data_IF_389499077664
#
_entry.id   IF_389499077664
#
_cell.length_a   1.000
_cell.length_b   1.000
_cell.length_c   1.000
_cell.angle_alpha   90.00
_cell.angle_beta   90.00
_cell.angle_gamma   90.00
#
_symmetry.space_group_name_H-M   'P 1'
#
loop_
_entity.id
_entity.type
_entity.pdbx_description
1 polymer ?
#
# COMPACT_ATOMS: atom_id res chain seq x y z
N UNK A 1 -16.66 4.45 38.19
CA UNK A 1 -16.28 3.65 37.78
C UNK A 1 -14.80 3.33 36.58
N UNK A 2 -14.26 4.83 36.02
CA UNK A 2 -13.68 4.62 34.86
C UNK A 2 -12.42 5.51 35.07
N UNK A 3 -11.69 5.57 36.21
CA UNK A 3 -10.37 5.65 36.20
C UNK A 3 -9.04 4.62 36.77
N UNK A 4 -9.51 3.81 36.74
CA UNK A 4 -8.75 2.94 37.09
C UNK A 4 -8.08 1.88 35.85
N UNK A 5 -8.00 2.27 34.44
CA UNK A 5 -7.58 1.72 33.57
C UNK A 5 -6.39 2.21 33.05
N UNK A 6 -6.00 3.49 33.73
CA UNK A 6 -5.12 4.52 32.64
C UNK A 6 -3.47 4.33 33.72
N UNK A 7 -3.38 3.45 34.62
CA UNK A 7 -2.24 2.84 35.25
C UNK A 7 -1.66 2.17 35.40
N UNK A 8 -2.20 1.25 34.23
CA UNK A 8 -1.60 -0.31 34.06
C UNK A 8 -0.48 0.27 33.05
N UNK A 9 -1.02 1.26 32.11
CA UNK A 9 -0.40 1.03 30.43
C UNK A 9 1.21 1.57 31.08
N UNK A 10 1.56 2.82 32.04
CA UNK A 10 2.76 3.22 32.06
C UNK A 10 3.83 2.42 32.80
N UNK A 11 3.24 1.14 33.06
CA UNK A 11 4.62 0.27 33.24
C UNK A 11 4.98 -0.73 32.40
N UNK A 12 4.11 -1.30 31.38
CA UNK A 12 4.30 -1.71 30.19
C UNK A 12 5.51 -1.46 29.26
N UNK A 13 5.21 0.20 29.12
CA UNK A 13 6.52 1.18 28.39
C UNK A 13 7.96 0.79 28.59
N UNK A 14 8.04 0.88 29.82
CA UNK A 14 9.39 0.71 30.43
C UNK A 14 10.18 -0.74 30.43
N UNK A 15 9.47 -1.79 30.29
CA UNK A 15 9.35 -3.52 30.40
C UNK A 15 9.61 -4.27 29.05
N UNK A 16 9.30 -3.29 27.93
CA UNK A 16 9.58 -3.75 26.57
C UNK A 16 9.98 -3.50 25.65
N UNK A 17 10.83 -1.64 26.23
CA UNK A 17 11.88 -0.73 25.93
C UNK A 17 12.69 -1.69 25.37
N UNK A 18 13.70 -1.77 23.91
CA UNK A 18 14.66 -2.28 23.87
C UNK A 18 15.84 -1.98 24.67
N UNK A 19 16.44 -2.87 25.82
CA UNK A 19 17.90 -2.07 26.28
C UNK A 19 18.66 -1.96 24.92
N UNK A 20 18.68 -0.47 24.61
CA UNK A 20 20.18 0.16 23.81
C UNK A 20 20.84 -0.21 23.72
N UNK A 21 21.47 -1.54 23.65
CA UNK A 21 22.53 -2.21 23.37
C UNK A 21 22.62 -3.51 22.00
N UNK A 22 21.70 -2.99 21.21
CA UNK A 22 21.82 -3.40 19.80
C UNK A 22 21.63 -2.17 19.31
N UNK A 23 23.18 -2.06 18.54
CA UNK A 23 23.23 -0.86 17.51
C UNK A 23 22.37 -1.25 16.40
N UNK A 24 21.59 -0.46 16.03
CA UNK A 24 21.33 -1.19 14.57
C UNK A 24 21.95 -1.84 13.99
N UNK A 25 22.08 -2.60 13.29
CA UNK A 25 22.91 -3.92 12.79
C UNK A 25 23.53 -2.97 11.77
N UNK A 26 24.57 -2.57 11.69
CA UNK A 26 25.04 -2.05 10.73
C UNK A 26 24.36 -2.62 9.17
N UNK A 27 24.32 -1.58 7.90
CA UNK A 27 24.19 -2.83 6.66
C UNK A 27 25.26 -4.10 6.63
N UNK A 28 24.57 -5.13 6.87
CA UNK A 28 25.69 -6.22 6.90
C UNK A 28 25.39 -6.85 5.26
N UNK A 29 26.43 -7.36 5.29
CA UNK A 29 27.20 -8.07 3.65
C UNK A 29 25.69 -8.20 2.88
N UNK A 30 24.22 -8.24 3.40
CA UNK A 30 23.30 -8.56 2.36
C UNK A 30 22.55 -7.84 2.05
N UNK A 31 23.05 -6.91 1.91
CA UNK A 31 22.39 -5.40 0.63
C UNK A 31 21.19 -5.39 0.80
N UNK A 32 20.51 -4.15 0.37
CA UNK A 32 19.23 -3.62 0.11
C UNK A 32 18.28 -5.26 -0.03
N UNK A 33 18.47 -6.04 1.24
CA UNK A 33 17.01 -6.94 1.03
C UNK A 33 15.27 -6.37 0.89
N UNK A 34 15.11 -5.29 0.89
CA UNK A 34 13.76 -4.56 -0.12
C UNK A 34 14.09 -4.09 -1.38
N UNK A 35 15.16 -4.48 -1.76
CA UNK A 35 14.94 -4.20 -3.21
C UNK A 35 14.26 -5.03 -4.32
N UNK A 36 13.05 -4.57 -5.60
CA UNK A 36 14.01 -3.48 -6.16
C UNK A 36 12.92 -2.18 -5.79
N UNK A 37 13.68 -0.83 -5.23
CA UNK A 37 12.95 0.27 -5.29
C UNK A 37 13.11 1.09 -6.02
N UNK A 38 12.03 2.15 -6.26
CA UNK A 38 12.32 2.72 -6.80
C UNK A 38 13.33 4.38 -6.43
N UNK A 39 13.99 4.93 -7.31
CA UNK A 39 15.07 5.84 -7.12
C UNK A 39 14.58 7.49 -7.08
N UNK A 40 13.54 7.79 -8.20
CA UNK A 40 13.21 8.79 -8.98
C UNK A 40 11.66 9.06 -7.99
N UNK A 41 10.88 8.13 -7.05
CA UNK A 41 9.72 8.63 -6.05
C UNK A 41 10.03 9.14 -4.94
N UNK A 42 11.02 9.84 -4.71
CA UNK A 42 11.33 10.75 -3.69
C UNK A 42 11.93 12.48 -4.14
N UNK A 43 11.55 13.14 -3.73
CA UNK A 43 11.76 14.63 -3.56
C UNK A 43 10.66 15.08 -4.35
N UNK A 44 10.28 16.61 -4.62
CA UNK A 44 9.16 17.13 -5.05
C UNK A 44 9.20 16.57 -6.69
N UNK A 45 8.51 16.55 -7.07
CA UNK A 45 8.15 16.37 -8.66
C UNK A 45 7.17 17.12 -8.86
N UNK A 46 7.70 17.75 -10.45
CA UNK A 46 6.95 19.04 -10.92
C UNK A 46 5.79 18.46 -11.90
N UNK A 47 4.36 18.72 -11.87
CA UNK A 47 3.61 17.68 -12.91
C UNK A 47 2.63 19.00 -13.73
N UNK A 48 2.87 18.79 -14.65
CA UNK A 48 2.03 19.92 -15.77
C UNK A 48 0.34 18.83 -15.81
N UNK A 49 -0.50 19.88 -15.04
CA UNK A 49 -2.25 19.96 -15.18
C UNK A 49 -2.71 20.28 -16.35
N UNK A 50 -3.21 19.52 -17.20
CA UNK A 50 -4.06 20.01 -18.30
C UNK A 50 -5.53 20.25 -18.30
N UNK A 51 -6.38 20.29 -18.42
CA UNK A 51 -8.39 19.84 -18.09
C UNK A 51 -7.98 20.41 -20.16
N UNK A 52 -8.61 19.34 -20.73
CA UNK A 52 -9.19 19.48 -21.85
C UNK A 52 -10.67 19.18 -21.61
N UNK A 53 -11.46 19.94 -23.37
CA UNK A 53 -12.53 19.90 -23.68
C UNK A 53 -12.67 19.31 -25.23
N UNK A 54 -13.42 19.15 -25.40
CA UNK A 54 -14.39 18.49 -27.02
C UNK A 54 -14.81 19.81 -27.17
N UNK A 55 -15.22 19.29 -28.77
CA UNK A 55 -16.58 20.46 -29.38
C UNK A 55 -17.91 20.18 -29.15
N UNK A 56 -17.81 18.50 -28.80
CA UNK A 56 -19.24 17.86 -28.55
C UNK A 56 -19.13 17.63 -27.03
N UNK A 57 -18.57 18.01 -26.47
CA UNK A 57 -18.40 17.47 -24.70
C UNK A 57 -18.00 18.71 -23.95
N UNK A 58 -18.54 19.15 -22.94
CA UNK A 58 -17.85 20.29 -21.92
C UNK A 58 -18.07 19.86 -20.90
N UNK A 59 -16.94 20.31 -19.79
CA UNK A 59 -16.51 19.98 -18.86
C UNK A 59 -17.87 20.51 -17.99
N UNK A 60 -18.65 19.53 -17.22
CA UNK A 60 -18.98 20.18 -15.70
C UNK A 60 -19.21 20.85 -14.52
N UNK A 61 -17.78 20.63 -14.39
CA UNK A 61 -16.81 21.30 -13.16
C UNK A 61 -16.39 22.29 -13.58
N UNK A 62 -16.03 23.55 -12.55
CA UNK A 62 -15.36 24.26 -12.50
C UNK A 62 -13.63 24.39 -12.61
N UNK A 63 -13.08 24.58 -13.42
CA UNK A 63 -11.91 24.11 -13.46
C UNK A 63 -10.99 24.33 -11.83
N UNK A 64 -11.05 25.46 -11.31
CA UNK A 64 -10.68 25.71 -9.85
C UNK A 64 -11.37 24.43 -8.61
N UNK A 65 -12.33 24.08 -8.79
CA UNK A 65 -12.78 22.90 -8.08
C UNK A 65 -12.40 21.53 -9.00
N UNK A 66 -11.66 21.21 -9.55
CA UNK A 66 -10.96 20.40 -10.35
C UNK A 66 -9.36 20.52 -9.54
N UNK A 67 -9.12 21.23 -9.91
CA UNK A 67 -7.58 21.59 -9.30
C UNK A 67 -7.52 21.46 -7.60
N UNK A 68 -8.64 22.45 -7.01
CA UNK A 68 -8.70 22.05 -5.56
C UNK A 68 -8.77 20.21 -5.31
N UNK A 69 -9.48 19.90 -5.91
CA UNK A 69 -10.02 18.03 -5.73
C UNK A 69 -8.75 17.30 -6.07
N UNK A 70 -8.23 17.67 -6.75
CA UNK A 70 -7.26 16.65 -7.79
C UNK A 70 -5.41 17.39 -7.33
N UNK A 71 -5.22 18.63 -7.62
CA UNK A 71 -3.89 18.67 -7.33
C UNK A 71 -3.57 18.83 -6.10
N UNK A 72 -4.16 19.87 -4.87
CA UNK A 72 -3.77 19.71 -3.64
C UNK A 72 -4.19 18.49 -2.90
N UNK A 73 -5.58 17.41 -3.27
CA UNK A 73 -5.62 16.45 -3.10
C UNK A 73 -4.33 15.53 -3.28
N UNK A 74 -3.97 15.45 -4.18
CA UNK A 74 -3.26 14.50 -4.52
C UNK A 74 -1.61 14.88 -4.17
N UNK A 75 -1.08 15.74 -3.70
CA UNK A 75 -0.41 16.37 -2.88
C UNK A 75 -0.66 15.87 -1.66
N UNK A 76 -1.98 16.23 -0.66
CA UNK A 76 -1.66 15.89 0.30
C UNK A 76 -1.53 14.20 0.89
N UNK A 77 -2.34 13.45 -0.31
CA UNK A 77 -2.30 12.27 0.07
C UNK A 77 -0.80 11.87 -0.24
N UNK A 78 0.40 12.11 -1.24
CA UNK A 78 1.07 11.45 -1.26
C UNK A 78 2.44 12.12 -0.33
N UNK A 79 1.86 13.12 0.50
CA UNK A 79 2.89 13.57 1.59
C UNK A 79 2.52 12.68 2.46
N UNK A 80 1.30 12.19 3.03
CA UNK A 80 0.79 11.12 3.96
C UNK A 80 1.75 9.77 3.85
N UNK A 81 1.06 9.60 2.52
CA UNK A 81 1.52 7.88 2.07
C UNK A 81 2.98 7.77 2.11
N UNK A 82 4.07 8.89 1.74
CA UNK A 82 5.62 8.85 1.89
C UNK A 82 6.08 9.11 2.72
N UNK A 83 5.56 9.60 4.16
CA UNK A 83 6.17 10.58 5.46
C UNK A 83 6.40 11.28 5.18
N UNK A 84 6.07 12.35 4.48
CA UNK A 84 7.10 13.46 3.69
C UNK A 84 7.96 13.34 3.06
N UNK A 85 8.25 12.52 2.43
CA UNK A 85 9.54 12.04 1.56
C UNK A 85 9.39 12.07 0.05
N UNK A 86 7.96 12.76 -0.42
CA UNK A 86 7.77 12.68 -1.90
C UNK A 86 6.65 14.36 -1.91
N UNK A 87 6.47 14.94 -2.63
CA UNK A 87 5.69 15.91 -2.79
C UNK A 87 5.26 16.09 -4.15
N UNK A 88 4.45 16.89 -4.57
CA UNK A 88 3.84 17.65 -5.74
C UNK A 88 3.91 19.20 -5.76
N UNK A 89 4.77 19.86 -6.92
CA UNK A 89 4.22 20.92 -7.51
C UNK A 89 3.85 21.20 -8.70
N UNK A 90 2.07 21.43 -8.64
CA UNK A 90 1.48 21.24 -10.06
C UNK A 90 1.76 22.77 -10.77
N UNK A 91 1.32 23.18 -11.82
CA UNK A 91 1.69 24.14 -13.01
C UNK A 91 -0.33 23.54 -13.50
N UNK A 92 -0.86 24.75 -13.61
CA UNK A 92 -2.15 24.40 -14.54
C UNK A 92 -2.94 25.16 -15.52
N UNK A 93 -2.90 24.12 -16.30
CA UNK A 93 -4.13 24.94 -17.97
C UNK A 93 -5.30 24.42 -18.00
N UNK A 94 -5.92 25.67 -17.47
CA UNK A 94 -6.90 25.28 -17.59
C UNK A 94 -8.08 24.97 -19.14
N UNK A 95 -9.49 24.69 -18.97
CA UNK A 95 -10.10 23.37 -20.19
C UNK A 95 -9.64 24.16 -22.01
N UNK A 96 -8.66 23.09 -21.99
CA UNK A 96 -7.92 23.66 -23.85
C UNK A 96 -9.04 22.78 -24.23
N UNK A 97 -9.27 24.10 -25.32
CA UNK A 97 -10.12 22.98 -26.28
C UNK A 97 -9.40 22.07 -27.28
N UNK A 98 -9.69 20.72 -27.33
CA UNK A 98 -9.24 19.60 -28.40
C UNK A 98 -9.66 19.63 -29.47
N UNK A 99 -9.50 19.26 -31.23
CA UNK A 99 -9.69 19.66 -32.63
C UNK A 99 -10.93 18.89 -32.38
N UNK A 100 -10.75 17.49 -32.12
CA UNK A 100 -11.47 16.66 -32.18
C UNK A 100 -12.88 16.36 -31.54
N UNK A 101 -13.80 15.32 -31.53
CA UNK A 101 -14.51 15.00 -30.92
C UNK A 101 -14.50 14.15 -30.11
N UNK A 102 -15.23 13.85 -28.99
CA UNK A 102 -14.95 13.17 -27.51
C UNK A 102 -14.88 11.69 -27.85
N UNK A 103 -15.62 10.96 -29.31
CA UNK A 103 -15.71 9.71 -29.57
C UNK A 103 -14.41 9.39 -30.32
N UNK A 104 -13.71 10.26 -30.59
CA UNK A 104 -11.88 10.12 -31.47
C UNK A 104 -11.09 9.75 -30.04
N UNK A 105 -10.70 10.08 -28.82
CA UNK A 105 -10.51 9.65 -27.45
C UNK A 105 -10.77 8.83 -26.89
N UNK A 106 -12.07 8.80 -26.81
CA UNK A 106 -12.61 7.71 -26.05
C UNK A 106 -12.13 6.10 -25.85
N UNK A 107 -11.44 5.43 -25.11
CA UNK A 107 -10.22 4.36 -24.84
C UNK A 107 -11.78 2.96 -24.55
N UNK A 108 -11.05 1.68 -24.62
CA UNK A 108 -11.85 0.93 -23.93
C UNK A 108 -11.64 0.94 -22.51
N UNK A 109 -12.91 0.56 -21.57
CA UNK A 109 -12.65 0.28 -19.69
C UNK A 109 -12.23 -0.95 -19.87
N UNK A 110 -11.55 -2.13 -20.73
CA UNK A 110 -11.07 -3.03 -20.63
C UNK A 110 -9.47 -2.71 -20.80
N UNK A 111 -8.28 -2.72 -19.49
CA UNK A 111 -7.30 -2.69 -19.92
C UNK A 111 -6.31 -3.50 -21.02
N UNK A 112 -6.77 -4.67 -21.09
CA UNK A 112 -6.27 -5.62 -22.57
C UNK A 112 -6.95 -5.12 -24.20
N UNK A 113 -8.02 -4.11 -24.27
CA UNK A 113 -8.40 -3.52 -25.37
C UNK A 113 -8.21 -2.22 -25.49
N UNK A 114 -7.65 -1.20 -24.89
CA UNK A 114 -7.02 -0.38 -24.78
C UNK A 114 -7.07 0.22 -25.92
N UNK A 115 -7.44 1.28 -27.08
CA UNK A 115 -6.87 1.61 -28.11
C UNK A 115 -5.76 2.64 -28.27
N UNK A 116 -4.86 2.21 -27.90
CA UNK A 116 -3.09 3.03 -27.96
C UNK A 116 -2.84 4.32 -28.84
N UNK A 117 -3.59 3.88 -29.77
CA UNK A 117 -3.33 5.14 -30.91
C UNK A 117 -4.72 6.34 -30.39
N UNK A 118 -5.46 6.08 -29.83
CA UNK A 118 -6.37 7.09 -29.29
C UNK A 118 -5.62 7.79 -27.72
N UNK A 119 -5.17 6.92 -27.29
CA UNK A 119 -3.95 6.96 -25.89
C UNK A 119 -3.33 8.25 -26.40
N UNK A 120 -2.57 7.38 -27.39
CA UNK A 120 -1.42 8.56 -27.98
C UNK A 120 -1.80 9.94 -28.34
N UNK A 121 -3.17 10.18 -28.88
CA UNK A 121 -3.92 10.94 -29.66
C UNK A 121 -4.25 12.05 -28.39
N UNK A 122 -5.24 11.46 -27.61
CA UNK A 122 -5.14 12.31 -26.85
C UNK A 122 -4.11 13.23 -25.87
N UNK A 123 -3.23 12.48 -25.81
CA UNK A 123 -1.36 12.65 -25.04
C UNK A 123 -0.87 14.03 -26.22
N UNK A 124 -0.73 13.65 -27.50
CA UNK A 124 -0.46 14.59 -28.32
C UNK A 124 -0.82 15.58 -28.59
N UNK A 125 -2.07 15.39 -29.14
CA UNK A 125 -3.05 16.81 -29.30
C UNK A 125 -3.20 17.85 -28.00
N UNK A 126 -3.35 17.06 -26.79
CA UNK A 126 -3.33 18.17 -25.71
C UNK A 126 -1.71 18.93 -25.63
N UNK A 127 -0.85 18.20 -25.95
CA UNK A 127 0.89 18.70 -25.94
C UNK A 127 0.73 20.05 -26.83
N UNK A 128 0.35 19.70 -28.23
CA UNK A 128 0.19 20.24 -29.75
C UNK A 128 -0.55 21.57 -28.75
N UNK A 129 -1.96 21.07 -28.38
CA UNK A 129 -2.34 22.66 -28.41
C UNK A 129 -1.38 23.49 -26.51
N UNK A 130 -1.03 22.93 -25.89
CA UNK A 130 -0.31 23.81 -25.18
C UNK A 130 0.88 24.84 -25.61
N UNK A 131 1.89 23.69 -26.93
CA UNK A 131 3.28 23.51 -27.26
C UNK A 131 3.75 25.11 -27.12
N UNK A 132 2.83 26.31 -27.79
CA UNK A 132 3.56 27.27 -27.68
C UNK A 132 3.70 28.10 -26.37
N UNK A 133 2.87 27.75 -25.18
CA UNK A 133 3.02 28.57 -23.82
C UNK A 133 3.60 27.51 -22.92
N UNK A 134 4.00 26.47 -23.28
CA UNK A 134 4.61 25.53 -22.14
C UNK A 134 5.53 24.45 -22.50
N UNK A 135 7.02 25.14 -21.96
CA UNK A 135 7.88 23.84 -21.98
C UNK A 135 8.05 22.42 -21.59
N UNK A 136 7.70 21.38 -22.15
CA UNK A 136 7.65 20.25 -21.46
C UNK A 136 8.93 19.82 -20.93
N UNK A 137 9.53 19.66 -21.28
CA UNK A 137 10.96 19.07 -20.15
C UNK A 137 11.08 20.27 -19.45
N UNK A 138 10.69 21.22 -18.93
CA UNK A 138 10.32 21.56 -17.12
C UNK A 138 9.59 20.76 -16.23
N UNK A 139 8.87 19.88 -16.31
CA UNK A 139 7.70 18.84 -15.88
C UNK A 139 8.50 17.16 -15.65
N UNK A 140 8.23 16.69 -14.50
CA UNK A 140 8.78 15.31 -14.58
C UNK A 140 7.39 14.56 -14.95
N UNK A 141 6.08 15.43 -14.78
CA UNK A 141 4.69 14.49 -15.01
C UNK A 141 3.91 15.39 -15.92
N UNK A 142 2.97 14.46 -16.36
CA UNK A 142 2.05 15.15 -17.20
C UNK A 142 0.42 14.82 -16.52
N UNK A 143 -0.59 15.16 -16.08
CA UNK A 143 -2.02 15.27 -16.16
C UNK A 143 -2.71 15.72 -16.99
N UNK A 144 -3.81 14.76 -17.71
CA UNK A 144 -4.66 15.24 -18.42
C UNK A 144 -5.84 14.97 -18.08
N UNK A 145 -6.89 15.92 -17.74
CA UNK A 145 -8.18 15.40 -17.13
C UNK A 145 -9.41 15.88 -17.93
N UNK A 146 -9.76 14.96 -19.09
CA UNK A 146 -10.94 15.07 -19.59
C UNK A 146 -12.24 15.92 -19.56
N UNK A 147 -12.65 17.00 -19.70
CA UNK A 147 -13.86 17.61 -19.10
C UNK A 147 -14.76 16.94 -19.33
N UNK A 148 -15.13 15.67 -18.90
CA UNK A 148 -16.23 15.00 -19.03
C UNK A 148 -16.57 14.81 -17.82
N UNK A 149 -18.16 13.90 -17.30
CA UNK A 149 -18.76 13.11 -16.67
C UNK A 149 -19.01 11.40 -17.37
N UNK A 150 -18.15 10.77 -16.90
CA UNK A 150 -18.28 9.61 -17.82
C UNK A 150 -18.38 8.08 -16.63
N UNK A 151 -19.03 7.06 -16.92
CA UNK A 151 -18.63 6.14 -16.36
C UNK A 151 -17.93 4.69 -17.14
N UNK A 152 -17.81 3.63 -16.42
CA UNK A 152 -16.62 2.39 -16.95
C UNK A 152 -17.82 2.21 -18.33
N UNK A 153 -16.88 2.27 -19.67
CA UNK A 153 -18.04 1.79 -20.47
C UNK A 153 -18.96 2.78 -20.86
N UNK A 154 -18.89 3.96 -20.94
CA UNK A 154 -19.76 5.28 -21.54
C UNK A 154 -19.05 6.14 -21.42
N UNK A 155 -19.43 7.12 -22.39
CA UNK A 155 -18.96 8.28 -23.22
C UNK A 155 -17.57 8.25 -23.40
N UNK A 156 -16.47 8.25 -22.54
CA UNK A 156 -14.85 8.51 -22.57
C UNK A 156 -14.37 7.21 -22.68
N UNK A 157 -15.36 6.37 -21.48
CA UNK A 157 -15.05 4.46 -21.39
C UNK A 157 -14.45 4.24 -20.21
N UNK A 158 -13.54 4.91 -20.11
CA UNK A 158 -12.64 4.63 -18.51
C UNK A 158 -12.37 6.09 -17.80
N UNK A 159 -12.69 6.10 -16.59
CA UNK A 159 -12.27 6.70 -15.66
C UNK A 159 -11.01 7.24 -15.67
N UNK A 160 -9.96 6.57 -15.22
CA UNK A 160 -8.53 6.81 -15.41
C UNK A 160 -7.69 5.72 -15.98
N UNK A 161 -6.73 6.25 -16.13
CA UNK A 161 -5.47 5.72 -16.33
C UNK A 161 -4.08 5.61 -16.65
N UNK A 162 -3.36 5.12 -16.52
CA UNK A 162 -1.51 5.67 -16.38
C UNK A 162 -1.42 5.27 -18.18
N UNK A 163 -1.14 6.25 -19.06
CA UNK A 163 -0.84 6.29 -20.48
C UNK A 163 0.68 5.89 -20.39
N UNK A 164 1.82 6.29 -19.82
CA UNK A 164 3.08 6.65 -19.72
C UNK A 164 3.43 6.32 -18.23
N UNK A 165 4.45 5.16 -17.92
CA UNK A 165 4.54 4.24 -18.82
C UNK A 165 2.94 3.38 -18.27
N UNK A 166 2.63 2.82 -19.21
CA UNK A 166 1.44 1.52 -19.24
C UNK A 166 0.79 1.44 -20.66
N UNK A 167 -0.18 2.29 -20.48
CA UNK A 167 -1.06 1.93 -21.81
C UNK A 167 -0.86 2.18 -23.39
N UNK A 168 0.04 2.88 -23.38
CA UNK A 168 0.93 3.30 -24.75
C UNK A 168 1.69 1.92 -25.08
N UNK A 169 2.32 1.09 -24.19
CA UNK A 169 3.16 0.52 -24.40
C UNK A 169 2.46 -1.12 -24.14
N UNK A 170 1.60 -0.99 -23.29
CA UNK A 170 0.72 -2.72 -22.83
C UNK A 170 1.49 -2.90 -21.52
N UNK A 171 0.19 -3.23 -20.75
CA UNK A 171 0.20 -3.70 -19.48
C UNK A 171 0.15 -5.38 -19.61
N UNK A 172 0.42 -5.91 -20.14
CA UNK A 172 0.32 -8.03 -20.46
C UNK A 172 1.65 -8.05 -20.67
N UNK A 173 1.72 -9.88 -20.38
CA UNK A 173 2.62 -10.32 -20.67
C UNK A 173 3.16 -10.75 -22.03
N UNK A 174 2.41 -9.89 -23.51
CA UNK A 174 2.91 -9.73 -24.52
C UNK A 174 3.86 -8.72 -24.65
N UNK A 175 3.30 -7.55 -23.42
CA UNK A 175 4.02 -5.73 -23.80
C UNK A 175 4.83 -5.61 -22.45
N UNK A 176 5.74 -5.70 -22.78
CA UNK A 176 6.87 -4.90 -21.46
C UNK A 176 6.31 -3.25 -21.00
N UNK A 177 6.07 -3.23 -20.06
CA UNK A 177 6.01 -1.86 -19.94
C UNK A 177 7.08 -0.99 -20.53
N UNK A 178 7.11 0.41 -20.72
CA UNK A 178 8.45 0.84 -21.14
C UNK A 178 7.56 2.54 -21.33
N UNK A 179 8.30 3.55 -21.26
CA UNK A 179 8.57 5.34 -21.39
C UNK A 179 8.59 4.96 -22.94
N UNK A 180 7.21 5.19 -23.60
CA UNK A 180 6.73 5.91 -25.07
C UNK A 180 7.70 7.43 -24.86
N UNK A 181 8.03 7.85 -26.13
CA UNK A 181 8.15 8.93 -26.52
C UNK A 181 7.16 9.37 -27.30
N UNK A 182 6.47 11.34 -26.30
CA UNK A 182 5.65 11.71 -26.95
C UNK A 182 5.59 13.13 -27.60
N UNK A 183 4.99 13.40 -28.83
CA UNK A 183 5.37 14.87 -29.21
C UNK A 183 4.28 15.59 -29.67
N UNK A 184 4.55 16.88 -29.14
CA UNK A 184 3.80 17.60 -29.95
C UNK A 184 3.76 18.27 -31.73
N UNK A 185 2.72 18.95 -31.80
CA UNK A 185 2.50 18.97 -33.81
C UNK A 185 4.44 20.61 -33.57
N UNK A 186 4.58 21.31 -32.92
CA UNK A 186 5.18 21.65 -32.67
C UNK A 186 7.50 21.41 -32.32
N UNK A 187 6.91 19.92 -32.09
CA UNK A 187 8.26 19.33 -32.06
C UNK A 187 8.75 19.13 -30.62
N UNK A 188 8.32 19.40 -29.81
CA UNK A 188 8.76 19.26 -28.30
C UNK A 188 8.50 17.94 -28.37
N UNK A 189 9.11 16.95 -27.43
CA UNK A 189 9.54 15.45 -26.85
C UNK A 189 9.22 15.40 -25.69
N UNK A 190 8.72 14.60 -24.80
CA UNK A 190 8.29 14.13 -23.47
C UNK A 190 8.20 13.17 -23.47
N UNK A 191 9.20 12.70 -22.55
CA UNK A 191 9.39 11.08 -21.67
C UNK A 191 8.74 10.54 -20.41
N UNK A 192 7.69 11.19 -19.95
CA UNK A 192 8.24 11.64 -18.74
C UNK A 192 6.53 10.80 -18.07
N UNK A 193 6.10 10.49 -17.35
CA UNK A 193 5.01 9.99 -16.47
C UNK A 193 3.90 10.96 -16.94
N UNK A 194 3.15 10.55 -17.78
CA UNK A 194 1.48 10.54 -18.64
C UNK A 194 0.51 9.97 -17.42
N UNK A 195 -0.61 10.94 -16.80
CA UNK A 195 -2.06 9.77 -16.18
C UNK A 195 -3.02 10.63 -16.95
N UNK A 196 -4.09 10.02 -16.92
CA UNK A 196 -5.17 10.39 -17.78
C UNK A 196 -6.65 10.21 -16.37
N UNK A 197 -7.04 11.58 -15.83
CA UNK A 197 -8.51 10.83 -15.32
C UNK A 197 -9.96 11.79 -15.94
N UNK A 198 -10.90 10.89 -16.08
CA UNK A 198 -12.06 12.02 -16.18
C UNK A 198 -12.18 13.11 -15.05
N UNK A 199 -12.66 14.18 -15.32
CA UNK A 199 -13.23 15.39 -14.14
C UNK A 199 -13.98 14.62 -13.00
N UNK A 200 -14.95 13.73 -13.32
CA UNK A 200 -15.79 12.87 -12.05
C UNK A 200 -15.09 12.42 -11.43
N UNK A 201 -14.00 11.22 -11.86
CA UNK A 201 -12.63 10.19 -11.19
C UNK A 201 -13.10 10.50 -9.72
N UNK A 202 -12.71 9.30 -8.63
CA UNK A 202 -12.33 9.65 -7.12
C UNK A 202 -10.76 10.06 -7.47
N UNK A 203 -10.60 10.64 -6.30
CA UNK A 203 -9.12 10.97 -5.97
C UNK A 203 -8.01 9.88 -5.99
N UNK A 204 -8.57 8.78 -5.51
CA UNK A 204 -7.89 7.49 -5.34
C UNK A 204 -7.32 7.16 -6.90
N UNK A 205 -8.30 7.01 -7.59
CA UNK A 205 -8.11 6.94 -9.15
C UNK A 205 -6.60 7.94 -9.96
N UNK A 206 -6.82 9.36 -9.90
CA UNK A 206 -5.77 9.72 -9.88
C UNK A 206 -4.09 9.54 -9.16
N UNK A 207 -4.71 9.34 -7.81
CA UNK A 207 -3.38 8.48 -7.11
C UNK A 207 -2.96 7.34 -7.22
N UNK A 208 -3.89 6.60 -7.60
CA UNK A 208 -3.13 5.06 -8.61
C UNK A 208 -2.43 5.22 -9.76
N UNK A 209 -2.55 5.81 -10.50
CA UNK A 209 -2.47 5.67 -12.08
C UNK A 209 -0.58 7.27 -12.04
N UNK A 210 -0.99 8.01 -10.30
CA UNK A 210 0.18 8.93 -10.52
C UNK A 210 1.26 8.03 -10.13
N UNK A 211 1.19 6.70 -8.79
CA UNK A 211 1.96 5.70 -8.55
C UNK A 211 2.47 5.33 -9.66
N UNK A 212 1.99 4.72 -10.20
CA UNK A 212 2.40 4.04 -12.11
C UNK A 212 3.76 5.06 -12.25
N UNK A 213 3.56 6.14 -12.66
CA UNK A 213 4.43 7.09 -13.37
C UNK A 213 5.56 7.13 -12.74
N UNK A 214 5.04 7.77 -11.19
CA UNK A 214 5.79 8.29 -10.19
C UNK A 214 6.97 7.00 -9.62
N UNK A 215 6.99 5.71 -9.44
CA UNK A 215 7.25 4.43 -9.07
C UNK A 215 8.60 4.50 -10.28
N UNK A 216 7.92 4.89 -11.70
CA UNK A 216 8.75 4.24 -12.82
C UNK A 216 8.91 2.39 -13.19
N UNK A 217 9.35 2.19 -13.90
CA UNK A 217 10.23 0.74 -14.25
C UNK A 217 11.28 0.31 -14.13
N UNK A 218 11.38 -0.64 -13.84
CA UNK A 218 12.73 -1.33 -13.33
C UNK A 218 12.57 -2.73 -14.36
N UNK A 219 13.46 -3.58 -15.25
CA UNK A 219 13.59 -4.82 -15.49
C UNK A 219 12.10 -4.81 -16.31
N UNK A 220 11.62 -4.24 -17.10
CA UNK A 220 10.57 -4.05 -17.93
C UNK A 220 9.30 -4.65 -17.43
N UNK A 221 9.58 -4.20 -15.90
CA UNK A 221 8.10 -4.10 -15.26
C UNK A 221 7.93 -2.72 -14.62
N UNK A 222 6.43 -2.47 -14.22
CA UNK A 222 6.34 -1.26 -13.53
C UNK A 222 6.52 -1.79 -11.73
N UNK A 223 7.18 -0.38 -11.03
CA UNK A 223 7.69 -0.55 -10.05
C UNK A 223 6.56 -0.74 -8.88
N UNK A 224 5.36 0.30 -8.94
CA UNK A 224 4.17 0.00 -8.52
C UNK A 224 3.20 -0.61 -9.26
N UNK A 225 3.04 -1.74 -9.56
CA UNK A 225 1.54 -2.39 -10.18
C UNK A 225 0.25 -2.42 -9.99
N UNK A 226 -0.42 -2.64 -10.35
CA UNK A 226 -2.10 -3.26 -10.31
C UNK A 226 -1.87 -4.18 -9.36
N UNK A 227 -2.27 -4.43 -8.33
CA UNK A 227 -2.68 -5.48 -7.09
C UNK A 227 -4.10 -5.87 -7.38
N UNK A 228 -4.75 -5.55 -8.46
CA UNK A 228 -6.35 -6.39 -8.64
C UNK A 228 -6.11 -7.32 -9.58
N UNK A 229 -7.26 -8.33 -10.66
CA UNK A 229 -7.06 -8.96 -11.13
C UNK A 229 -7.44 -8.69 -12.74
N UNK A 230 -6.24 -8.95 -13.15
CA UNK A 230 -6.49 -8.40 -14.29
C UNK A 230 -7.37 -9.39 -15.82
N UNK A 231 -7.66 -10.53 -15.11
CA UNK A 231 -8.25 -11.47 -15.89
C UNK A 231 -9.65 -10.88 -15.76
N UNK A 232 -10.50 -10.91 -14.30
CA UNK A 232 -11.73 -10.32 -14.03
C UNK A 232 -12.02 -8.82 -14.75
N UNK A 233 -10.96 -8.07 -14.86
CA UNK A 233 -11.44 -6.62 -15.44
C UNK A 233 -11.82 -6.90 -16.69
N UNK A 234 -10.78 -7.55 -16.91
CA UNK A 234 -11.07 -7.87 -18.92
C UNK A 234 -12.03 -8.53 -19.17
N UNK A 235 -13.21 -9.21 -18.40
CA UNK A 235 -13.96 -9.92 -18.52
C UNK A 235 -14.97 -9.93 -19.16
N UNK A 236 -15.44 -9.09 -20.55
CA UNK A 236 -16.70 -8.34 -21.11
C UNK A 236 -17.54 -9.47 -20.70
N UNK A 237 -17.71 -11.35 -20.35
CA UNK A 237 -18.41 -11.63 -20.27
C UNK A 237 -19.44 -10.87 -19.01
N UNK A 238 -19.03 -10.67 -18.44
CA UNK A 238 -19.14 -10.25 -17.42
C UNK A 238 -20.02 -8.61 -17.58
N UNK A 239 -20.45 -8.27 -18.59
CA UNK A 239 -21.17 -6.82 -18.93
C UNK A 239 -19.75 -5.72 -18.46
N UNK A 240 -20.66 -4.56 -18.11
CA UNK A 240 -19.55 -3.07 -17.64
C UNK A 240 -18.60 -3.76 -16.54
N UNK A 241 -17.33 -3.05 -16.87
CA UNK A 241 -16.82 -3.84 -15.50
C UNK A 241 -16.91 -3.18 -13.95
N UNK A 242 -17.66 -3.77 -13.19
CA UNK A 242 -17.52 -4.63 -11.97
C UNK A 242 -16.60 -3.92 -10.99
N UNK A 243 -16.37 -3.22 -10.07
CA UNK A 243 -15.30 -3.37 -9.46
C UNK A 243 -14.88 -4.71 -8.43
N UNK A 244 -15.43 -6.05 -8.63
CA UNK A 244 -15.15 -6.86 -8.28
C UNK A 244 -13.66 -7.66 -8.50
N UNK A 245 -13.00 -6.93 -9.44
CA UNK A 245 -11.89 -7.65 -9.61
C UNK A 245 -10.39 -7.05 -8.58
N UNK A 246 -11.20 -6.16 -8.05
CA UNK A 246 -10.49 -5.76 -6.61
C UNK A 246 -10.30 -6.28 -5.56
N UNK A 247 -11.36 -7.08 -5.07
CA UNK A 247 -11.76 -8.17 -4.28
C UNK A 247 -11.10 -9.48 -4.24
N UNK A 248 -9.73 -9.85 -5.31
CA UNK A 248 -9.51 -11.16 -5.45
C UNK A 248 -8.01 -11.22 -4.67
N UNK A 249 -6.86 -10.11 -4.99
CA UNK A 249 -5.82 -10.26 -4.17
C UNK A 249 -6.05 -9.52 -3.12
N UNK A 250 -6.12 -8.34 -2.64
CA UNK A 250 -5.86 -7.20 -2.08
C UNK A 250 -7.07 -6.56 -1.38
N UNK A 251 -8.05 -6.26 -2.01
CA UNK A 251 -9.30 -5.67 -1.86
C UNK A 251 -8.47 -3.90 -1.55
N UNK A 252 -9.69 -3.64 -0.45
CA UNK A 252 -9.17 -2.25 -0.27
C UNK A 252 -7.94 -2.03 1.00
N UNK A 253 -6.58 -2.73 0.98
CA UNK A 253 -5.74 -2.80 1.72
C UNK A 253 -4.84 -2.59 0.90
N UNK A 254 -4.68 -1.70 -0.58
CA UNK A 254 -3.72 -1.25 -0.96
C UNK A 254 -4.83 0.22 -2.15
N UNK A 255 -4.89 1.32 -2.13
CA UNK A 255 -5.43 1.87 -3.72
C UNK A 255 -4.74 1.09 -4.93
N UNK A 256 -3.24 0.25 -4.81
CA UNK A 256 -3.14 -0.18 -6.07
C UNK A 256 -3.81 -1.20 -6.32
N UNK A 257 -4.59 -1.86 -5.59
CA UNK A 257 -5.68 -2.59 -5.75
C UNK A 257 -7.25 -1.76 -5.72
N UNK A 258 -7.04 -1.43 -5.08
CA UNK A 258 -8.91 -0.59 -4.70
C UNK A 258 -8.72 0.75 -4.28
N UNK A 259 -9.40 1.91 -5.26
CA UNK A 259 -9.04 3.11 -5.05
C UNK A 259 -9.86 3.78 -4.26
N UNK A 260 -11.07 3.08 -3.49
CA UNK A 260 -12.18 3.54 -2.73
C UNK A 260 -12.83 2.35 -1.72
N UNK A 261 -12.53 2.98 -0.08
CA UNK A 261 -13.57 1.61 0.15
C UNK A 261 -15.13 1.85 -0.07
N UNK A 262 -15.49 3.44 -0.02
CA UNK A 262 -16.88 3.56 -0.03
C UNK A 262 -16.46 5.09 -0.89
N UNK A 263 -17.57 5.14 -1.73
CA UNK A 263 -17.87 6.54 -2.91
C UNK A 263 -18.00 7.90 -1.96
N UNK A 264 -17.03 8.66 -1.67
CA UNK A 264 -17.39 10.03 -1.21
C UNK A 264 -16.40 10.11 0.07
N UNK A 265 -15.73 9.05 0.67
CA UNK A 265 -14.36 8.82 1.70
C UNK A 265 -13.03 8.90 1.26
N UNK A 266 -11.99 9.18 1.68
CA UNK A 266 -10.70 9.08 1.70
C UNK A 266 -10.44 7.60 0.82
N UNK A 267 -9.21 7.91 0.52
CA UNK A 267 -8.50 6.85 -0.18
C UNK A 267 -7.95 5.90 0.44
N UNK A 268 -7.90 4.46 0.89
CA UNK A 268 -6.65 4.07 1.92
C UNK A 268 -5.91 4.21 1.41
N UNK A 269 -4.59 3.71 2.72
CA UNK A 269 -3.03 3.94 2.40
C UNK A 269 -2.56 2.75 1.36
N UNK A 270 -1.66 3.23 1.20
CA UNK A 270 -0.99 1.98 0.61
C UNK A 270 -0.26 0.97 1.82
N UNK A 271 -0.06 -0.37 1.35
CA UNK A 271 0.54 -1.36 1.65
C UNK A 271 1.99 -1.15 1.69
N UNK A 272 2.67 -1.82 2.88
CA UNK A 272 4.07 -2.20 2.50
C UNK A 272 5.26 -2.46 1.30
N UNK A 273 4.33 -3.43 0.68
CA UNK A 273 4.19 -3.79 -0.89
C UNK A 273 4.93 -2.53 -1.74
N UNK A 274 4.28 -1.35 -2.01
CA UNK A 274 3.49 -0.69 -2.58
C UNK A 274 4.39 0.25 -2.03
N UNK A 275 4.90 1.01 -0.40
CA UNK A 275 5.66 2.01 0.26
C UNK A 275 7.34 1.38 -0.16
N UNK A 276 7.31 0.26 -0.30
CA UNK A 276 8.93 -0.10 -0.44
C UNK A 276 9.21 -0.37 -1.48
N UNK A 277 8.65 -0.73 -2.76
CA UNK A 277 8.27 -0.52 -4.66
C UNK A 277 9.02 1.32 -4.48
N UNK A 278 8.20 2.20 -3.65
CA UNK A 278 8.33 3.66 -3.88
C UNK A 278 9.92 4.38 -3.17
N UNK A 279 10.38 3.78 -2.80
CA UNK A 279 11.40 3.99 -1.38
C UNK A 279 11.33 4.53 -0.24
N UNK A 280 9.62 4.25 -0.28
CA UNK A 280 9.51 5.18 1.01
C UNK A 280 9.31 4.24 2.16
N UNK A 281 9.74 2.82 2.59
CA UNK A 281 10.35 2.29 3.54
C UNK A 281 12.28 1.78 3.70
N UNK A 282 12.14 2.08 4.10
CA UNK A 282 14.14 1.64 4.44
C UNK A 282 14.61 0.45 4.90
N UNK A 283 15.74 -0.23 4.55
CA UNK A 283 15.91 -1.45 5.07
C UNK A 283 16.73 -0.75 6.81
N UNK A 284 16.12 0.36 7.45
CA UNK A 284 16.14 0.72 8.53
C UNK A 284 14.81 0.37 9.17
N UNK A 285 13.87 0.78 8.74
CA UNK A 285 12.24 0.59 9.43
C UNK A 285 11.67 -0.90 8.99
N UNK A 286 12.73 -1.73 8.43
CA UNK A 286 12.49 -2.90 7.98
C UNK A 286 13.32 -4.39 9.50
N UNK A 287 12.32 -4.81 9.38
CA UNK A 287 13.20 -6.35 9.83
C UNK A 287 12.97 -7.46 9.12
N UNK A 288 14.20 -8.41 8.79
CA UNK A 288 14.39 -9.66 8.02
C UNK A 288 14.42 -10.61 9.12
N UNK A 289 13.68 -11.50 9.46
CA UNK A 289 13.21 -12.64 9.78
C UNK A 289 13.53 -13.76 8.89
N UNK A 290 14.02 -15.07 8.99
CA UNK A 290 14.36 -15.82 7.97
C UNK A 290 13.95 -17.24 8.40
N UNK A 291 13.19 -17.83 7.86
CA UNK A 291 12.07 -18.96 8.27
C UNK A 291 12.99 -20.00 9.33
N UNK A 292 12.32 -20.19 10.34
CA UNK A 292 12.73 -21.12 11.52
C UNK A 292 13.88 -20.32 12.26
N UNK A 293 14.07 -18.83 12.30
CA UNK A 293 14.06 -17.63 13.32
C UNK A 293 13.17 -17.75 14.42
N UNK A 294 13.35 -16.86 15.40
CA UNK A 294 12.24 -16.44 16.03
C UNK A 294 13.02 -15.08 16.47
N UNK A 295 11.94 -14.21 16.08
CA UNK A 295 11.77 -12.44 16.70
C UNK A 295 10.51 -12.22 17.04
N UNK A 296 10.85 -10.70 18.25
CA UNK A 296 9.81 -10.33 18.79
C UNK A 296 10.49 -9.01 17.89
N UNK A 297 9.08 -8.51 17.70
CA UNK A 297 9.25 -6.97 16.84
C UNK A 297 7.82 -6.49 17.60
N UNK A 298 8.19 -5.34 17.72
CA UNK A 298 6.84 -3.77 17.66
C UNK A 298 6.74 -3.27 16.71
N UNK A 299 5.49 -3.29 15.64
CA UNK A 299 5.61 -2.38 14.36
C UNK A 299 4.25 -1.65 14.73
N UNK A 300 4.95 -0.37 14.49
CA UNK A 300 4.40 1.15 14.55
C UNK A 300 3.10 0.85 13.37
N UNK A 301 2.05 1.64 13.21
CA UNK A 301 1.11 1.75 12.32
C UNK A 301 1.87 1.86 11.03
N UNK A 302 1.59 1.75 9.73
CA UNK A 302 2.18 1.74 8.45
C UNK A 302 1.71 2.89 7.86
N UNK A 303 0.46 3.91 8.37
CA UNK A 303 0.06 5.44 8.13
C UNK A 303 1.05 6.09 8.75
N UNK A 304 1.80 5.92 9.70
CA UNK A 304 2.92 6.72 10.29
C UNK A 304 3.97 6.34 10.18
N UNK A 305 4.75 7.46 10.39
CA UNK A 305 6.24 7.51 10.23
C UNK A 305 7.08 7.04 11.55
N UNK A 306 7.71 5.47 11.77
CA UNK A 306 8.06 4.66 12.59
C UNK A 306 9.23 4.11 12.07
N UNK A 307 10.11 3.99 13.39
CA UNK A 307 11.45 2.92 13.47
C UNK A 307 11.58 1.73 12.62
N UNK A 308 10.37 0.89 13.08
CA UNK A 308 9.92 -0.51 12.58
C UNK A 308 8.80 -0.72 12.08
N UNK A 309 8.42 -0.70 10.89
CA UNK A 309 7.34 -0.28 10.01
C UNK A 309 6.49 -2.15 9.34
N UNK A 310 7.72 -3.06 9.23
CA UNK A 310 7.48 -4.21 8.35
C UNK A 310 8.28 -5.19 8.73
N UNK A 311 7.78 -6.44 8.78
CA UNK A 311 8.53 -7.78 9.04
C UNK A 311 8.47 -8.45 7.37
N UNK A 312 9.99 -8.35 7.03
CA UNK A 312 9.96 -9.39 5.70
C UNK A 312 10.38 -10.78 5.97
N UNK A 313 9.66 -12.13 5.64
CA UNK A 313 9.90 -12.83 5.96
C UNK A 313 10.20 -14.10 4.28
N UNK A 314 11.20 -14.20 4.72
CA UNK A 314 11.75 -15.01 2.71
C UNK A 314 11.31 -16.27 2.93
N UNK A 315 10.64 -17.17 1.54
CA UNK A 315 10.43 -17.77 0.84
C UNK A 315 11.20 -18.34 -0.08
N UNK A 316 11.02 -19.50 0.13
CA UNK A 316 11.54 -20.35 -1.81
C UNK A 316 11.39 -19.79 -2.57
N UNK A 317 12.30 -19.51 -3.83
CA UNK A 317 12.83 -18.78 -4.64
C UNK A 317 12.74 -17.05 -4.46
N UNK A 318 12.06 -15.81 -5.12
CA UNK A 318 12.23 -14.69 -4.39
C UNK A 318 10.78 -13.99 -3.70
N UNK A 319 10.04 -15.66 -3.42
CA UNK A 319 8.96 -14.88 -2.76
C UNK A 319 9.20 -14.46 -1.07
N UNK A 320 8.02 -14.05 -0.84
CA UNK A 320 8.34 -13.60 0.83
C UNK A 320 6.71 -12.97 1.34
N UNK A 321 7.04 -13.32 2.88
CA UNK A 321 5.88 -12.43 3.75
C UNK A 321 5.94 -11.13 3.74
N UNK A 322 5.12 -10.22 3.85
CA UNK A 322 5.30 -9.01 4.80
C UNK A 322 4.53 -8.80 5.65
N UNK A 323 4.92 -8.42 6.65
CA UNK A 323 4.18 -8.28 7.86
C UNK A 323 4.16 -7.20 8.74
N UNK A 324 2.86 -6.11 8.17
CA UNK A 324 2.65 -4.67 8.93
C UNK A 324 1.27 -5.22 9.78
N UNK A 325 1.53 -3.17 10.35
CA UNK A 325 0.68 -3.14 11.66
C UNK A 325 -0.63 -1.84 10.56
N UNK A 326 -1.46 -2.37 10.54
CA UNK A 326 -2.76 -1.83 9.86
C UNK A 326 -3.30 -0.97 11.03
N UNK A 327 -3.95 0.57 11.35
CA UNK A 327 -4.57 0.89 12.49
C UNK A 327 -5.30 2.10 12.07
N UNK A 328 -6.28 2.83 12.22
CA UNK A 328 -7.34 3.40 12.05
C UNK A 328 -6.96 5.30 11.77
N UNK A 329 -5.73 5.18 11.56
CA UNK A 329 -4.73 6.28 11.03
C UNK A 329 -4.64 7.32 9.93
N UNK A 330 -5.15 8.26 9.75
CA UNK A 330 -4.71 9.01 8.52
C UNK A 330 -5.31 7.98 7.64
N UNK A 331 -5.46 7.73 6.11
CA UNK A 331 -5.67 7.21 5.26
C UNK A 331 -6.61 5.83 5.33
N UNK A 332 -5.72 5.15 6.50
CA UNK A 332 -6.28 3.69 7.07
C UNK A 332 -7.46 3.88 7.99
N UNK A 333 -8.19 5.15 8.02
CA UNK A 333 -9.31 5.26 9.05
C UNK A 333 -10.26 4.43 8.14
N UNK A 334 -10.51 4.52 6.88
CA UNK A 334 -11.28 4.23 5.90
C UNK A 334 -11.55 2.25 5.86
N UNK A 335 -10.05 1.77 6.36
CA UNK A 335 -10.37 0.03 6.12
C UNK A 335 -11.48 -0.53 6.79
N UNK A 336 -11.81 -1.29 6.25
CA UNK A 336 -12.92 -1.91 6.89
C UNK A 336 -12.32 -2.97 8.39
N UNK A 337 -11.07 -3.16 8.69
CA UNK A 337 -10.47 -3.80 9.91
C UNK A 337 -9.19 -2.76 10.48
N UNK A 338 -9.33 -3.25 11.53
CA UNK A 338 -7.49 -3.10 12.10
C UNK A 338 -6.53 -4.58 12.67
N UNK A 339 -5.45 -4.04 12.69
CA UNK A 339 -4.67 -5.51 13.39
C UNK A 339 -3.15 -5.56 11.97
N UNK A 340 -2.67 -6.81 12.65
CA UNK A 340 -1.87 -7.17 12.05
C UNK A 340 -2.24 -7.71 10.17
N UNK A 341 -1.25 -7.18 9.46
CA UNK A 341 -1.97 -7.87 8.24
C UNK A 341 -0.48 -8.71 7.56
N UNK A 342 -0.80 -9.19 6.65
CA UNK A 342 0.13 -10.45 6.23
C UNK A 342 -0.27 -10.37 4.47
N UNK A 343 0.92 -10.40 3.93
CA UNK A 343 1.06 -10.09 2.75
C UNK A 343 1.80 -11.27 2.29
N UNK A 344 1.41 -12.08 1.08
CA UNK A 344 2.10 -12.97 0.73
C UNK A 344 2.44 -12.74 -1.06
N UNK A 345 3.96 -12.32 -0.94
CA UNK A 345 4.41 -11.62 -2.18
C UNK A 345 5.20 -12.89 -3.37
N UNK A 346 4.87 -12.30 -4.41
CA UNK A 346 5.07 -13.39 -5.32
C UNK A 346 5.97 -12.30 -6.87
N UNK A 347 7.42 -11.85 -6.69
CA UNK A 347 7.61 -11.09 -7.31
C UNK A 347 7.71 -11.56 -9.36
N UNK A 348 7.49 -13.32 -9.25
CA UNK A 348 7.83 -13.29 -10.66
C UNK A 348 6.90 -13.57 -11.18
N UNK A 349 5.58 -13.14 -10.47
CA UNK A 349 4.20 -12.95 -10.90
C UNK A 349 4.12 -11.40 -11.97
N UNK A 350 3.07 -11.30 -12.82
CA UNK A 350 2.72 -10.61 -13.96
C UNK A 350 1.87 -9.65 -13.05
N UNK A 351 2.34 -8.73 -12.97
CA UNK A 351 1.12 -7.36 -12.79
C UNK A 351 -0.33 -7.78 -13.64
N UNK A 352 -1.08 -7.83 -12.34
CA UNK A 352 -2.52 -8.27 -12.55
C UNK A 352 -2.74 -9.99 -12.23
N UNK A 353 -1.78 -10.14 -11.89
CA UNK A 353 -1.59 -11.64 -11.71
C UNK A 353 -1.33 -11.90 -10.28
N UNK A 354 -1.79 -11.40 -9.60
CA UNK A 354 -1.37 -12.01 -7.68
C UNK A 354 0.22 -11.81 -7.47
N UNK A 355 0.55 -10.86 -7.69
CA UNK A 355 1.84 -10.74 -7.67
C UNK A 355 1.92 -10.09 -5.98
N UNK A 356 0.63 -9.92 -5.10
CA UNK A 356 0.51 -9.22 -4.21
C UNK A 356 -0.64 -10.11 -3.69
N UNK A 357 -0.87 -11.39 -2.49
CA UNK A 357 -1.99 -11.86 -2.10
C UNK A 357 -2.24 -11.76 -0.84
N UNK A 358 -3.53 -11.29 -0.22
CA UNK A 358 -3.78 -10.98 1.54
C UNK A 358 -3.60 -12.51 1.74
N UNK A 359 -2.82 -12.66 2.86
CA UNK A 359 -3.42 -14.06 3.95
C UNK A 359 -4.51 -13.40 4.68
N UNK A 360 -5.65 -14.14 4.24
CA UNK A 360 -6.58 -13.68 5.12
C UNK A 360 -7.26 -14.25 5.97
N UNK A 361 -7.07 -13.70 7.33
CA UNK A 361 -7.80 -14.13 8.62
C UNK A 361 -8.61 -14.69 8.58
N UNK A 362 -9.69 -14.44 7.77
CA UNK A 362 -11.24 -14.71 7.95
C UNK A 362 -11.80 -14.65 6.82
N UNK A 363 -11.71 -15.98 6.18
CA UNK A 363 -12.01 -16.28 4.51
C UNK A 363 -13.11 -16.16 4.12
N UNK A 364 -14.33 -16.25 5.03
CA UNK A 364 -15.60 -16.52 4.71
C UNK A 364 -16.20 -15.05 4.87
N UNK A 365 -15.69 -14.16 5.19
CA UNK A 365 -16.20 -12.56 5.41
C UNK A 365 -15.79 -12.26 3.76
N UNK A 366 -16.54 -10.88 3.83
CA UNK A 366 -16.64 -10.59 2.02
C UNK A 366 -15.50 -9.68 1.93
N UNK A 367 -14.99 -9.59 0.82
CA UNK A 367 -13.98 -8.59 0.47
C UNK A 367 -12.79 -8.19 1.19
N UNK A 368 -12.55 -8.85 1.92
CA UNK A 368 -11.20 -9.24 2.92
C UNK A 368 -11.78 -7.93 4.20
N UNK A 369 -13.06 -8.02 4.10
CA UNK A 369 -13.49 -6.86 5.53
C UNK A 369 -13.30 -7.19 6.51
N UNK A 370 -12.34 -9.15 6.80
CA UNK A 370 -11.78 -9.25 8.57
C UNK A 370 -10.62 -9.79 8.28
N UNK A 371 -9.68 -9.05 7.38
CA UNK A 371 -8.83 -9.84 6.71
C UNK A 371 -7.56 -9.66 8.03
N UNK A 372 -7.60 -9.00 8.72
CA UNK A 372 -6.00 -8.66 9.75
C UNK A 372 -6.36 -9.84 11.22
N UNK A 373 -5.08 -10.02 11.21
CA UNK A 373 -4.89 -10.73 12.34
C UNK A 373 -5.26 -9.89 13.72
N UNK A 374 -5.46 -10.79 15.07
CA UNK A 374 -5.58 -10.09 15.97
C UNK A 374 -5.18 -10.36 17.24
N UNK A 375 -5.09 -9.95 17.94
CA UNK A 375 -4.38 -10.61 19.32
C UNK A 375 -5.85 -10.97 20.05
N UNK A 376 -5.61 -12.67 20.43
CA UNK A 376 -6.50 -12.86 21.59
C UNK A 376 -7.80 -13.86 20.99
N UNK A 377 -8.52 -12.83 20.00
CA UNK A 377 -9.09 -13.54 19.01
C UNK A 377 -9.24 -15.03 18.16
N UNK A 378 -9.89 -15.90 18.50
CA UNK A 378 -10.07 -16.89 17.98
C UNK A 378 -9.90 -17.46 16.70
N UNK A 379 -9.04 -18.46 16.05
CA UNK A 379 -9.29 -17.89 14.92
C UNK A 379 -8.63 -17.13 13.87
N UNK A 380 -8.29 -15.97 14.71
CA UNK A 380 -7.00 -14.70 13.97
C UNK A 380 -6.10 -14.45 14.99
N UNK A 381 -6.19 -15.22 15.76
CA UNK A 381 -4.91 -15.16 16.75
C UNK A 381 -3.14 -15.56 16.59
N UNK A 382 -2.92 -16.24 15.23
CA UNK A 382 -1.95 -16.46 14.60
C UNK A 382 -2.13 -16.71 13.16
N UNK A 383 -1.04 -16.57 12.45
CA UNK A 383 -1.22 -17.64 11.08
C UNK A 383 0.38 -18.49 10.73
N UNK A 384 -0.20 -19.42 10.92
CA UNK A 384 0.81 -20.73 10.91
C UNK A 384 0.71 -21.41 9.44
N UNK A 385 2.42 -21.41 8.70
CA UNK A 385 2.73 -21.94 7.83
C UNK A 385 3.32 -22.81 7.94
N UNK A 386 2.55 -23.96 8.12
CA UNK A 386 3.63 -25.36 8.34
C UNK A 386 5.02 -25.93 6.81
N UNK A 387 4.25 -25.60 6.23
CA UNK A 387 5.20 -26.06 5.03
C UNK A 387 6.51 -25.18 5.10
N UNK A 388 6.31 -23.58 5.33
CA UNK A 388 7.39 -22.82 4.89
C UNK A 388 8.09 -23.00 6.31
N UNK A 389 7.71 -23.86 7.83
CA UNK A 389 8.31 -23.19 9.01
C UNK A 389 7.95 -21.96 9.71
N UNK A 390 6.64 -21.49 9.26
CA UNK A 390 6.55 -19.71 9.84
C UNK A 390 5.24 -19.72 10.55
N UNK A 391 5.26 -19.63 11.99
CA UNK A 391 4.48 -18.92 12.58
C UNK A 391 4.72 -17.16 13.11
N UNK A 392 3.28 -16.26 12.88
CA UNK A 392 3.24 -15.33 12.74
C UNK A 392 2.17 -15.01 13.76
N UNK A 393 2.34 -14.03 15.29
CA UNK A 393 1.67 -13.95 15.96
C UNK A 393 1.59 -12.90 16.21
N UNK A 394 0.38 -11.75 16.61
CA UNK A 394 0.21 -10.80 17.26
C UNK A 394 0.06 -10.90 18.49
N UNK A 395 0.61 -10.45 19.61
CA UNK A 395 0.62 -10.62 20.76
C UNK A 395 0.26 -10.00 21.94
N UNK A 396 1.16 -8.16 21.95
CA UNK A 396 0.16 -7.52 22.68
C UNK A 396 0.15 -6.30 21.83
N UNK A 397 -0.47 -5.07 22.53
CA UNK A 397 -0.61 -4.25 21.99
C UNK A 397 -0.53 -3.09 22.99
N UNK A 398 0.54 -1.81 22.39
CA UNK A 398 0.97 -0.94 23.05
C UNK A 398 0.50 0.26 22.23
N UNK A 399 -0.40 1.58 22.68
CA UNK A 399 -1.12 2.00 22.06
C UNK A 399 -1.73 1.95 21.17
N UNK A 400 -1.14 2.68 19.87
CA UNK A 400 -1.19 1.64 18.29
C UNK A 400 0.08 0.88 17.77
N UNK A 401 0.79 0.23 18.58
CA UNK A 401 1.74 -0.82 17.86
C UNK A 401 1.33 -2.08 18.51
N UNK A 402 1.89 -3.03 17.36
CA UNK A 402 1.30 -4.63 17.73
C UNK A 402 2.81 -5.31 17.81
N UNK A 403 2.96 -5.59 19.40
CA UNK A 403 4.36 -6.57 19.23
C UNK A 403 3.76 -8.09 18.63
N UNK A 404 4.79 -8.85 17.36
CA UNK A 404 4.43 -9.70 17.00
C UNK A 404 5.55 -10.80 16.93
N UNK A 405 4.95 -11.79 17.21
CA UNK A 405 6.82 -12.64 17.17
C UNK A 405 6.26 -13.64 15.89
N UNK A 406 7.37 -13.15 15.44
CA UNK A 406 7.89 -14.49 14.05
C UNK A 406 8.37 -15.60 15.14
N UNK A 407 8.20 -16.90 14.66
CA UNK A 407 8.76 -18.14 15.25
C UNK A 407 8.12 -19.81 14.38
N UNK A 408 9.03 -20.46 14.69
CA UNK A 408 8.30 -21.80 14.27
C UNK A 408 7.04 -22.56 14.70
N UNK A 409 5.95 -23.44 13.39
CA UNK A 409 4.95 -23.79 14.18
C UNK A 409 4.62 -24.87 15.33
N UNK A 410 5.67 -25.20 15.42
CA UNK A 410 6.03 -26.41 16.93
C UNK A 410 6.33 -25.16 18.18
N UNK A 411 6.65 -23.93 18.10
CA UNK A 411 7.06 -23.18 19.17
C UNK A 411 5.87 -22.18 19.35
N UNK A 412 4.82 -22.09 18.53
CA UNK A 412 3.98 -21.27 18.37
C UNK A 412 2.65 -21.34 19.97
N UNK A 413 2.29 -22.66 20.30
CA UNK A 413 0.67 -22.68 20.83
C UNK A 413 1.84 -22.49 22.06
N UNK A 414 3.45 -22.73 22.54
CA UNK A 414 3.45 -21.95 24.00
C UNK A 414 4.12 -20.53 23.54
N UNK A 415 4.27 -20.02 22.85
CA UNK A 415 4.59 -18.74 22.92
C UNK A 415 3.01 -17.74 23.29
N UNK A 416 1.78 -18.47 22.79
CA UNK A 416 0.50 -18.28 23.23
C UNK A 416 0.42 -18.37 24.39
N UNK A 417 0.35 -19.31 25.06
CA UNK A 417 0.34 -19.81 26.51
C UNK A 417 0.89 -18.64 27.13
N UNK A 418 2.80 -18.70 27.12
CA UNK A 418 3.43 -17.76 27.26
C UNK A 418 2.91 -15.74 27.69
N UNK A 419 2.28 -15.79 26.67
CA UNK A 419 1.73 -14.54 26.60
C UNK A 419 0.90 -14.32 26.77
N UNK A 420 -0.32 -15.15 26.76
CA UNK A 420 -1.57 -14.73 27.99
C UNK A 420 -1.15 -14.83 29.26
N UNK A 421 -0.11 -15.59 29.72
CA UNK A 421 0.08 -15.44 31.28
C UNK A 421 0.91 -14.49 31.21
N UNK A 422 1.67 -13.92 30.64
CA UNK A 422 2.31 -12.43 30.93
C UNK A 422 1.27 -11.15 31.09
N UNK A 423 0.09 -11.81 30.03
CA UNK A 423 -0.61 -10.60 29.99
C UNK A 423 -1.75 -10.69 31.32
N UNK A 424 -2.23 -11.52 31.82
CA UNK A 424 -2.78 -11.76 33.46
C UNK A 424 -1.57 -11.18 34.42
N UNK A 425 -0.11 -11.75 34.23
CA UNK A 425 0.21 -11.32 35.08
C UNK A 425 0.35 -9.53 35.55
N UNK A 426 0.81 -9.12 34.28
CA UNK A 426 0.77 -7.50 34.19
C UNK A 426 -0.66 -6.72 34.96
N UNK A 427 -1.32 -7.36 34.57
CA UNK A 427 -3.03 -6.85 35.38
C UNK A 427 -2.58 -6.69 36.95
N UNK A 428 -1.86 -7.67 37.18
CA UNK A 428 -2.02 -8.24 38.75
C UNK A 428 -0.43 -7.16 39.00
N UNK A 429 0.52 -7.00 38.10
CA UNK A 429 1.93 -6.87 38.71
C UNK A 429 1.98 -5.32 39.17
N UNK A 430 1.48 -4.79 40.03
CA UNK A 430 1.94 -3.43 40.61
C UNK A 430 2.89 -3.16 41.67
N UNK A 431 3.30 -4.31 42.07
CA UNK A 431 4.70 -4.04 43.05
C UNK A 431 5.06 -5.23 43.79
N UNK A 432 6.13 -5.23 44.60
CA UNK A 432 6.18 -6.85 45.28
C UNK A 432 6.73 -7.86 44.01
N UNK A 433 6.63 -9.25 44.96
CA UNK A 433 6.47 -10.43 43.66
C UNK A 433 6.16 -10.47 42.94
N UNK A 434 4.83 -10.04 42.28
CA UNK A 434 4.45 -10.34 41.18
C UNK A 434 5.16 -9.51 40.47
N UNK A 435 5.62 -8.04 40.80
CA UNK A 435 6.52 -7.08 39.68
C UNK A 435 7.43 -8.22 39.09
N UNK A 436 8.83 -8.66 40.53
CA UNK A 436 9.80 -9.27 40.31
C UNK A 436 9.36 -10.68 39.65
N UNK A 437 8.69 -11.29 39.01
CA UNK A 437 8.07 -12.46 38.16
C UNK A 437 7.78 -11.69 36.86
N UNK A 438 7.11 -10.43 36.78
CA UNK A 438 6.80 -10.11 35.60
C UNK A 438 8.19 -9.98 34.94
N UNK A 439 8.92 -9.07 35.60
CA UNK A 439 10.29 -8.89 35.04
C UNK A 439 11.19 -10.12 34.21
N UNK A 440 11.05 -11.16 35.31
CA UNK A 440 11.85 -12.78 34.74
C UNK A 440 10.63 -13.27 34.05
N UNK A 441 9.64 -13.71 34.05
CA UNK A 441 9.03 -13.92 32.78
C UNK A 441 8.90 -13.13 31.63
N UNK A 442 8.84 -11.78 31.66
CA UNK A 442 9.38 -11.44 29.94
C UNK A 442 11.18 -11.71 29.67
N UNK A 443 11.86 -11.49 30.90
CA UNK A 443 13.55 -11.73 30.76
C UNK A 443 13.44 -13.39 29.73
N UNK A 444 12.83 -14.35 30.51
CA UNK A 444 12.98 -15.74 29.95
C UNK A 444 11.65 -15.56 28.26
N UNK A 445 10.85 -14.56 28.20
CA UNK A 445 10.39 -14.50 26.75
C UNK A 445 11.13 -14.15 26.08
N UNK A 446 11.62 -12.94 26.27
CA UNK A 446 13.01 -12.47 25.44
C UNK A 446 14.00 -13.47 24.56
N UNK A 447 14.49 -14.23 25.22
CA UNK A 447 15.23 -15.29 25.39
C UNK A 447 14.71 -16.53 24.49
N UNK A 448 13.11 -16.15 24.00
CA UNK A 448 12.23 -17.32 23.80
C UNK A 448 12.13 -18.58 24.44
N UNK A 449 12.52 -18.77 25.88
CA UNK A 449 12.11 -19.52 26.45
C UNK A 449 10.58 -19.39 27.08
N UNK A 450 9.94 -19.46 26.54
CA UNK A 450 8.24 -19.63 26.50
C UNK A 450 7.55 -20.73 27.37
N UNK A 451 8.27 -21.81 27.49
CA UNK A 451 7.98 -22.81 29.00
C UNK A 451 8.74 -22.21 29.98
N UNK A 452 9.44 -21.96 30.32
CA UNK A 452 9.76 -20.94 31.25
C UNK A 452 9.01 -19.81 31.84
N UNK A 453 9.10 -19.21 30.77
CA UNK A 453 8.01 -17.68 31.04
C UNK A 453 6.65 -18.19 32.07
N UNK A 454 5.72 -18.99 30.91
CA UNK A 454 4.71 -19.29 31.24
C UNK A 454 4.79 -19.77 32.40
N UNK A 455 5.87 -21.07 32.94
CA UNK A 455 5.93 -21.22 34.72
C UNK A 455 6.06 -20.26 35.46
N UNK A 456 6.56 -19.16 35.16
CA UNK A 456 7.04 -18.01 36.20
C UNK A 456 5.50 -17.57 36.35
N UNK A 457 4.91 -16.96 35.32
CA UNK A 457 3.68 -16.41 35.10
C UNK A 457 2.58 -17.07 35.97
N UNK A 458 2.69 -18.36 35.66
CA UNK A 458 1.35 -19.29 36.49
C UNK A 458 1.56 -18.89 37.53
N UNK A 459 3.03 -19.33 38.67
CA UNK A 459 3.26 -20.11 39.62
C UNK A 459 2.17 -17.95 40.42
N UNK A 460 2.62 -17.20 40.45
CA UNK A 460 1.70 -15.89 40.69
C UNK A 460 -0.20 -15.49 40.24
N UNK A 461 -0.03 -15.89 38.82
CA UNK A 461 -1.63 -16.02 38.31
C UNK A 461 -2.85 -17.14 38.52
N UNK A 462 -1.92 -18.09 38.65
CA UNK A 462 -2.49 -19.73 39.01
C UNK A 462 -3.21 -20.05 37.63
N UNK A 463 -3.37 -21.30 37.66
CA UNK A 463 -4.09 -22.37 36.16
C UNK A 463 -5.75 -21.25 35.96
N UNK A 464 -6.38 -21.56 35.22
CA UNK A 464 -7.71 -20.83 34.63
C UNK A 464 -8.76 -21.69 35.25
#
# INVERSE_FOLDING_TARGET
MRARLLASTVLAVGLFAPETDAAPAAPGADGNFLAPQSVQAIGEKRVLMVGVRFPDAQPSKSIEEVRKRVVVGLDNYVREQSYGLASITADFRGWIALPDPLSRYAVSPYNFKVDRDRVRKLAEDTFSAIDPRVDLAGYDHVLIIPGVHTLPGQGYGMLCYCANPGMLSGVSRRFSPRYETLRSKGGQEFRGGVFVGAENAHLGMFAHDYFHALAGIQDGKRLAPCLYDYRRQSDESAGLPTFEHNAIYMGPWDIMSQHFVRPGETSPGLSSFTKIRLGWITTRQARLVKPGETALVFLSPLSRKGESLVVKIPLAGDRHYLVENRQPVGSDRVLPDSGLLILKVNPEADEGFGTVELVNAHPTAPHFSRATFKIEEQGRNRYVDARNGVAILPLWKEKDEVGVLITTPGASDAAVKAARSISRLMARAQTGEAAAALREALAAFRQFDFSRSHQIALAIVGED
#
